data_IF_255796543401
#
_entry.id   IF_255796543401
#
_cell.length_a   1.000
_cell.length_b   1.000
_cell.length_c   1.000
_cell.angle_alpha   90.00
_cell.angle_beta   90.00
_cell.angle_gamma   90.00
#
_symmetry.space_group_name_H-M   'P 1'
#
loop_
_entity.id
_entity.type
_entity.pdbx_description
1 polymer ?
#
# COMPACT_ATOMS: atom_id res chain seq x y z
N UNK A 1 9.80 3.42 31.47
CA UNK A 1 9.51 4.35 30.63
C UNK A 1 10.74 5.23 30.37
N UNK A 2 11.51 4.56 29.23
CA UNK A 2 12.89 5.45 28.80
C UNK A 2 12.78 6.75 29.32
N UNK A 3 13.71 7.57 29.62
CA UNK A 3 13.52 9.26 30.06
C UNK A 3 13.55 9.93 28.57
N UNK A 4 12.33 9.95 28.11
CA UNK A 4 11.79 11.25 26.75
C UNK A 4 12.19 12.30 27.42
N UNK A 5 13.44 12.59 27.09
CA UNK A 5 13.65 14.30 27.45
C UNK A 5 12.67 15.43 26.86
N UNK A 6 11.77 15.92 27.89
CA UNK A 6 11.11 17.51 27.68
C UNK A 6 11.44 18.24 26.49
N UNK A 7 10.46 17.89 25.54
CA UNK A 7 10.97 19.07 24.44
C UNK A 7 10.51 20.86 25.11
N UNK A 8 10.88 21.33 25.03
CA UNK A 8 10.75 22.78 25.29
C UNK A 8 11.25 23.68 24.59
N UNK A 9 11.39 25.19 24.70
CA UNK A 9 11.34 26.47 23.88
C UNK A 9 13.04 26.50 23.45
N UNK A 10 14.44 25.87 24.55
CA UNK A 10 15.48 25.37 24.25
C UNK A 10 15.69 24.25 22.93
N UNK A 11 14.69 23.65 22.06
CA UNK A 11 15.05 22.53 21.28
C UNK A 11 14.23 23.08 19.64
N UNK A 12 13.86 24.63 20.39
CA UNK A 12 13.61 24.94 18.82
C UNK A 12 15.16 25.58 18.22
N UNK A 13 15.18 25.01 17.06
CA UNK A 13 16.09 25.47 16.69
C UNK A 13 16.20 27.12 15.62
N UNK A 14 16.71 27.86 16.77
CA UNK A 14 16.80 29.38 16.50
C UNK A 14 17.87 29.65 15.22
N UNK A 15 18.80 28.35 15.28
CA UNK A 15 19.70 29.01 13.50
C UNK A 15 18.59 28.90 12.62
N UNK A 16 17.13 27.72 11.91
CA UNK A 16 16.69 28.10 11.15
C UNK A 16 15.64 29.49 11.68
N UNK A 17 15.33 29.43 12.92
CA UNK A 17 14.12 31.49 12.89
C UNK A 17 14.99 32.05 12.28
N UNK A 18 16.35 32.38 12.69
CA UNK A 18 17.12 33.76 12.27
C UNK A 18 17.74 33.32 11.07
N UNK A 19 18.06 32.47 10.14
CA UNK A 19 18.56 32.35 8.92
C UNK A 19 16.62 32.87 8.14
N UNK A 20 16.01 32.72 8.68
CA UNK A 20 14.65 32.88 8.28
C UNK A 20 14.61 34.67 8.21
N UNK A 21 14.46 35.08 9.51
CA UNK A 21 14.59 36.44 9.79
C UNK A 21 15.38 37.26 8.61
N UNK A 22 16.81 36.91 8.71
CA UNK A 22 17.82 37.34 7.36
C UNK A 22 17.40 37.04 6.14
N UNK A 23 17.17 36.14 5.64
CA UNK A 23 16.23 35.76 4.69
C UNK A 23 15.43 37.02 4.12
N UNK A 24 14.73 37.23 5.01
CA UNK A 24 12.96 38.25 4.73
C UNK A 24 13.96 39.30 4.68
N UNK A 25 14.75 39.77 5.61
CA UNK A 25 15.52 41.62 5.58
C UNK A 25 16.54 41.16 4.07
N UNK A 26 16.49 40.39 3.44
CA UNK A 26 17.09 40.29 2.23
C UNK A 26 18.62 40.06 2.42
N UNK A 27 19.19 39.76 3.38
CA UNK A 27 20.55 39.15 3.24
C UNK A 27 20.92 37.76 2.83
N UNK A 28 21.85 38.35 1.97
CA UNK A 28 22.35 37.14 0.83
C UNK A 28 23.38 36.12 1.37
N UNK A 29 23.71 36.24 2.47
CA UNK A 29 25.17 35.19 2.73
C UNK A 29 24.33 35.02 4.56
N UNK A 30 23.29 33.87 4.47
CA UNK A 30 22.70 33.22 5.53
C UNK A 30 23.33 32.61 6.21
N UNK A 31 24.41 31.61 5.55
CA UNK A 31 25.06 31.02 6.17
C UNK A 31 26.16 31.46 7.11
N UNK A 32 26.54 32.18 7.71
CA UNK A 32 27.05 33.19 8.90
C UNK A 32 26.21 33.18 10.05
N UNK A 33 25.15 33.00 9.56
CA UNK A 33 24.14 33.14 11.24
C UNK A 33 24.31 31.43 11.77
N UNK A 34 25.04 31.73 13.01
CA UNK A 34 25.68 30.47 13.36
C UNK A 34 25.34 30.64 15.44
N UNK A 35 25.21 30.08 15.80
CA UNK A 35 25.30 30.61 17.17
C UNK A 35 24.12 31.91 17.95
N UNK A 36 23.22 31.67 16.77
CA UNK A 36 21.86 32.08 17.54
C UNK A 36 21.46 31.16 18.96
N UNK A 37 20.96 32.00 19.86
CA UNK A 37 20.10 31.22 21.08
C UNK A 37 18.84 32.40 20.96
N UNK A 38 17.87 32.03 22.26
CA UNK A 38 16.51 33.09 22.60
C UNK A 38 16.88 33.77 23.54
N UNK A 39 18.62 34.07 23.96
CA UNK A 39 18.70 35.26 24.67
C UNK A 39 19.74 36.51 24.07
N UNK A 40 20.36 36.37 22.49
CA UNK A 40 21.13 36.98 22.42
C UNK A 40 20.43 36.80 20.39
N UNK A 41 19.25 36.79 20.13
CA UNK A 41 18.99 37.04 18.66
C UNK A 41 18.76 38.13 18.07
N UNK A 42 18.33 39.14 19.00
CA UNK A 42 17.83 40.57 19.24
C UNK A 42 19.31 41.80 18.75
N UNK A 43 20.01 40.78 19.47
CA UNK A 43 21.59 41.34 18.79
C UNK A 43 22.43 41.26 18.51
N UNK A 44 22.21 39.61 17.84
CA UNK A 44 23.29 38.84 17.04
C UNK A 44 22.62 39.46 15.57
N UNK A 45 21.10 39.66 15.69
CA UNK A 45 20.66 40.36 14.08
C UNK A 45 21.05 41.72 14.11
N UNK A 46 21.12 42.26 14.84
CA UNK A 46 21.36 43.89 14.68
C UNK A 46 22.94 43.90 14.53
N UNK A 47 24.07 43.03 15.26
CA UNK A 47 25.14 43.16 15.22
C UNK A 47 25.31 42.70 13.08
N UNK A 48 24.81 41.63 13.05
CA UNK A 48 25.20 40.79 11.44
C UNK A 48 24.32 41.87 10.81
N UNK A 49 23.25 42.81 10.63
CA UNK A 49 22.65 43.58 9.99
C UNK A 49 22.24 44.83 9.55
N UNK A 50 23.41 45.38 10.80
CA UNK A 50 23.28 46.85 11.15
C UNK A 50 21.85 47.68 11.35
N UNK A 51 20.70 46.80 10.80
CA UNK A 51 19.45 47.09 11.56
C UNK A 51 18.95 46.46 12.68
N UNK A 52 18.22 47.80 13.61
CA UNK A 52 17.79 47.03 15.02
C UNK A 52 16.78 45.53 14.50
N UNK A 53 16.63 44.73 15.41
CA UNK A 53 15.65 43.71 15.14
C UNK A 53 13.87 44.31 15.32
N UNK A 54 13.77 45.13 15.75
CA UNK A 54 12.43 45.24 15.78
C UNK A 54 12.16 46.25 14.29
N UNK A 55 12.76 46.99 13.51
CA UNK A 55 13.08 47.54 12.94
C UNK A 55 12.71 47.14 11.35
N UNK A 56 14.10 46.13 11.35
CA UNK A 56 13.56 44.67 10.32
C UNK A 56 12.61 44.34 10.72
N UNK A 57 11.38 43.86 11.56
CA UNK A 57 10.35 42.98 11.90
C UNK A 57 9.35 44.11 11.22
N UNK A 58 9.56 45.44 12.02
CA UNK A 58 8.61 46.50 11.71
C UNK A 58 8.66 46.09 9.81
N UNK A 59 8.91 46.37 9.30
CA UNK A 59 9.21 46.53 7.48
C UNK A 59 8.76 45.10 7.12
N UNK A 60 9.22 44.37 7.44
CA UNK A 60 8.59 42.86 7.39
C UNK A 60 7.03 42.96 7.15
N UNK A 61 6.33 43.09 8.36
CA UNK A 61 5.16 43.43 8.77
C UNK A 61 4.55 44.32 7.66
N UNK A 62 5.05 45.53 7.76
CA UNK A 62 4.76 46.87 6.64
C UNK A 62 4.52 46.33 5.24
N UNK A 63 5.25 45.54 5.01
CA UNK A 63 5.13 45.22 3.54
C UNK A 63 4.57 43.48 3.03
N UNK A 64 3.37 43.33 4.27
CA UNK A 64 2.68 42.55 3.78
C UNK A 64 2.62 41.00 3.88
N UNK A 65 4.02 40.39 4.64
CA UNK A 65 4.10 39.11 5.09
C UNK A 65 4.12 38.39 6.05
N UNK A 66 2.30 39.34 6.37
CA UNK A 66 1.72 38.80 7.86
C UNK A 66 0.98 37.17 6.84
N UNK A 67 0.19 36.84 7.88
CA UNK A 67 -0.82 36.18 7.30
C UNK A 67 -2.23 36.83 6.82
N UNK A 68 -2.39 37.90 7.53
CA UNK A 68 -3.42 39.25 6.40
C UNK A 68 -3.53 38.39 5.25
N UNK A 69 -3.07 38.30 4.17
CA UNK A 69 -3.42 37.98 3.11
C UNK A 69 -4.21 36.67 3.01
N UNK A 70 -4.67 35.90 4.02
CA UNK A 70 -5.30 34.76 4.08
C UNK A 70 -6.90 34.92 4.83
N UNK A 71 -7.10 35.27 5.71
CA UNK A 71 -7.58 36.00 7.14
C UNK A 71 -8.84 37.12 6.21
N UNK A 72 -8.97 37.16 5.30
CA UNK A 72 -9.63 38.56 4.54
C UNK A 72 -11.48 37.94 5.05
N UNK A 73 -11.51 36.53 5.46
CA UNK A 73 -12.71 36.31 5.83
C UNK A 73 -13.66 36.11 7.12
N UNK A 74 -12.40 36.49 7.95
CA UNK A 74 -12.20 35.93 9.50
C UNK A 74 -12.42 37.22 10.56
N UNK A 75 -12.31 38.65 10.18
CA UNK A 75 -12.16 39.50 11.29
C UNK A 75 -13.70 40.28 11.49
N UNK A 76 -14.55 39.59 10.33
CA UNK A 76 -16.00 40.03 10.39
C UNK A 76 -16.76 39.24 11.81
N UNK A 77 -16.79 38.00 12.33
CA UNK A 77 -17.04 36.97 13.26
C UNK A 77 -16.23 37.41 14.59
N UNK A 78 -15.19 38.21 14.49
CA UNK A 78 -14.42 38.41 16.17
C UNK A 78 -15.38 39.65 16.81
N UNK A 79 -15.62 40.81 15.68
CA UNK A 79 -15.69 42.22 15.63
C UNK A 79 -17.55 41.80 16.42
N UNK A 80 -18.34 41.06 15.89
CA UNK A 80 -19.34 40.80 16.18
C UNK A 80 -19.65 39.67 18.01
N UNK A 81 -18.94 39.03 18.69
CA UNK A 81 -18.27 38.39 19.77
C UNK A 81 -18.20 39.78 20.72
N UNK A 82 -18.02 40.93 20.34
CA UNK A 82 -17.25 41.93 21.60
C UNK A 82 -18.67 42.73 21.58
N UNK A 83 -19.78 42.59 21.39
CA UNK A 83 -21.29 43.25 22.04
C UNK A 83 -21.12 43.79 23.09
N UNK A 84 -21.17 45.52 23.18
CA UNK A 84 -22.05 46.05 23.83
C UNK A 84 -22.34 45.65 25.18
N UNK A 85 -21.73 46.50 26.35
CA UNK A 85 -21.69 46.39 27.61
C UNK A 85 -20.93 48.16 27.80
N UNK A 86 -21.88 48.94 27.36
CA UNK A 86 -21.47 50.63 27.63
C UNK A 86 -22.38 50.68 29.10
N UNK A 87 -21.64 51.42 29.84
CA UNK A 87 -22.56 51.52 30.31
C UNK A 87 -21.40 53.01 31.66
N UNK A 88 -21.72 54.47 31.15
CA UNK A 88 -21.05 55.52 31.11
C UNK A 88 -20.52 55.70 33.13
N UNK A 89 -19.59 55.83 33.41
CA UNK A 89 -19.57 56.57 34.46
C UNK A 89 -18.07 57.57 34.69
N UNK A 90 -18.62 58.63 34.84
CA UNK A 90 -17.88 59.83 35.44
C UNK A 90 -17.23 59.50 36.41
N UNK A 91 -15.93 60.37 36.59
CA UNK A 91 -15.12 60.46 38.08
C UNK A 91 -13.38 59.65 37.80
N UNK A 92 -12.35 60.02 38.24
CA UNK A 92 -12.21 61.77 38.66
C UNK A 92 -10.50 61.55 38.30
N UNK A 93 -9.57 62.29 38.89
CA UNK A 93 -8.55 62.53 38.38
C UNK A 93 -7.33 62.09 39.13
N UNK A 94 -6.35 61.85 38.40
CA UNK A 94 -5.15 61.11 38.76
C UNK A 94 -4.05 60.35 38.97
N UNK A 95 -3.66 59.80 37.75
CA UNK A 95 -2.11 59.95 38.00
C UNK A 95 -1.59 58.95 36.42
N UNK A 96 -0.73 59.99 36.14
CA UNK A 96 -0.26 59.30 34.72
C UNK A 96 0.82 58.66 35.07
N UNK A 97 0.65 56.99 34.65
CA UNK A 97 2.07 56.48 34.66
C UNK A 97 1.68 55.65 33.53
N UNK A 98 3.08 55.70 32.97
CA UNK A 98 3.56 55.20 31.82
C UNK A 98 3.04 54.33 31.21
N UNK A 99 2.08 54.65 30.15
CA UNK A 99 1.44 53.42 29.15
C UNK A 99 2.05 53.10 28.54
N UNK A 100 3.10 52.76 28.12
CA UNK A 100 4.16 52.14 26.96
C UNK A 100 4.37 50.64 26.88
N UNK A 101 3.91 50.22 27.79
CA UNK A 101 4.33 48.77 27.91
C UNK A 101 2.97 47.37 27.15
N UNK A 102 2.10 48.17 26.65
CA UNK A 102 1.06 47.00 26.42
C UNK A 102 1.12 46.66 25.00
N UNK A 103 1.52 47.72 24.05
CA UNK A 103 1.50 47.38 22.49
C UNK A 103 2.50 46.60 22.58
N UNK A 104 3.93 46.48 23.07
CA UNK A 104 4.63 45.96 22.99
C UNK A 104 4.90 44.56 23.16
N UNK A 105 3.80 44.26 23.63
CA UNK A 105 3.65 42.77 24.20
C UNK A 105 2.41 41.76 23.32
N UNK A 106 1.58 42.57 22.77
CA UNK A 106 0.59 42.38 22.03
C UNK A 106 1.75 41.54 20.48
N UNK A 107 2.32 42.77 20.00
CA UNK A 107 3.10 42.58 18.62
C UNK A 107 4.32 40.67 18.70
N UNK A 108 4.59 40.97 19.97
CA UNK A 108 5.44 39.68 20.54
C UNK A 108 4.52 38.43 20.34
N UNK A 109 3.34 38.24 20.96
CA UNK A 109 2.68 36.91 20.71
C UNK A 109 2.32 36.48 19.75
N UNK A 110 1.78 37.42 19.27
CA UNK A 110 1.03 37.18 17.35
C UNK A 110 2.66 36.82 16.71
N UNK A 111 3.84 37.56 16.77
CA UNK A 111 5.15 36.87 16.08
C UNK A 111 5.31 35.24 16.69
N UNK A 112 5.38 35.04 17.80
CA UNK A 112 6.14 33.82 18.00
C UNK A 112 4.66 32.81 17.95
N UNK A 113 3.52 33.01 17.59
CA UNK A 113 2.75 32.39 17.29
C UNK A 113 2.72 32.19 15.80
N UNK A 114 2.82 33.16 14.54
CA UNK A 114 3.30 32.88 13.40
C UNK A 114 4.41 31.72 13.36
N UNK A 115 5.71 32.45 13.77
CA UNK A 115 6.79 31.58 13.94
C UNK A 115 6.64 29.98 14.18
N UNK A 116 5.74 30.12 15.59
CA UNK A 116 5.66 28.60 15.94
C UNK A 116 4.80 27.62 15.14
N UNK A 117 3.63 28.42 14.55
CA UNK A 117 2.75 27.78 13.69
C UNK A 117 3.55 27.45 12.08
N UNK A 118 4.38 28.16 11.59
CA UNK A 118 5.48 27.67 10.33
C UNK A 118 5.94 26.95 10.78
N UNK A 119 6.80 26.75 11.71
CA UNK A 119 7.71 26.03 12.37
C UNK A 119 7.10 24.56 12.27
N UNK A 120 6.13 24.39 13.35
CA UNK A 120 5.14 23.44 13.21
C UNK A 120 4.51 22.39 12.14
N UNK A 121 4.19 23.77 11.00
CA UNK A 121 3.89 23.17 9.91
C UNK A 121 5.11 22.83 8.65
N UNK A 122 6.21 23.30 9.32
CA UNK A 122 7.12 22.61 8.25
C UNK A 122 7.40 20.88 8.88
N UNK A 123 7.41 21.29 10.19
CA UNK A 123 7.77 20.20 10.84
C UNK A 123 6.67 18.54 10.26
N UNK A 124 5.55 18.66 10.47
CA UNK A 124 4.35 18.35 10.04
C UNK A 124 5.10 17.73 8.17
N UNK A 125 4.83 18.96 7.20
CA UNK A 125 5.49 18.79 6.20
C UNK A 125 6.65 17.44 5.95
N UNK A 126 8.01 18.05 7.13
CA UNK A 126 8.72 17.16 6.61
C UNK A 126 8.94 15.82 7.43
N UNK A 127 8.01 15.32 8.04
CA UNK A 127 7.95 14.14 8.62
C UNK A 127 6.54 14.03 7.24
N UNK A 128 6.14 14.06 6.11
CA UNK A 128 5.78 13.72 4.98
C UNK A 128 4.18 13.63 4.69
N UNK A 129 3.49 14.56 5.33
CA UNK A 129 2.07 15.09 5.75
C UNK A 129 1.88 15.96 4.25
N UNK A 130 0.89 15.26 3.51
CA UNK A 130 0.90 16.36 2.28
C UNK A 130 -0.01 17.69 2.72
N UNK A 131 0.14 18.76 2.29
CA UNK A 131 -0.13 19.98 2.31
C UNK A 131 -1.64 20.49 3.07
N UNK A 132 -2.51 19.46 3.02
CA UNK A 132 -3.51 19.29 3.35
C UNK A 132 -4.04 18.91 4.63
N UNK A 133 -3.21 17.82 5.01
CA UNK A 133 -3.18 17.17 6.47
C UNK A 133 -2.16 18.00 7.04
N UNK A 134 -1.41 18.85 6.51
CA UNK A 134 -0.41 19.18 7.75
C UNK A 134 -0.85 20.52 8.02
N UNK A 135 -1.72 21.35 7.00
CA UNK A 135 -3.04 22.77 7.15
C UNK A 135 -3.68 21.97 8.17
N UNK A 136 -4.38 21.34 8.41
CA UNK A 136 -5.55 20.74 9.14
C UNK A 136 -4.60 20.78 10.83
N UNK A 137 -4.21 19.99 10.79
CA UNK A 137 -3.03 19.71 12.01
C UNK A 137 -2.55 20.81 12.45
N UNK A 138 -2.03 21.58 11.88
CA UNK A 138 -1.55 23.33 12.12
C UNK A 138 -2.51 24.19 12.99
N UNK A 139 -4.02 24.09 11.45
CA UNK A 139 -5.41 24.71 12.37
C UNK A 139 -5.51 24.47 13.37
N UNK A 140 -5.79 23.28 13.77
CA UNK A 140 -6.11 22.41 15.25
C UNK A 140 -4.99 22.68 15.94
N UNK A 141 -3.67 22.54 15.82
CA UNK A 141 -2.79 23.38 16.93
C UNK A 141 -3.07 24.60 17.46
N UNK A 142 -3.03 25.42 16.22
CA UNK A 142 -3.24 27.05 16.45
C UNK A 142 -4.78 27.47 17.68
N UNK A 143 -5.73 26.57 17.21
CA UNK A 143 -6.61 26.46 17.81
C UNK A 143 -6.43 26.19 19.58
N UNK A 144 -5.55 25.04 19.99
CA UNK A 144 -5.28 24.81 21.13
C UNK A 144 -3.92 25.79 21.93
N UNK A 145 -3.24 26.27 21.28
CA UNK A 145 -2.47 26.82 21.43
C UNK A 145 -3.13 28.57 21.98
N UNK A 146 -4.26 28.83 21.21
CA UNK A 146 -5.16 30.42 21.64
C UNK A 146 -5.38 30.14 22.83
N UNK A 147 -6.44 28.72 22.93
CA UNK A 147 -7.69 28.48 23.75
C UNK A 147 -6.45 28.25 25.40
N UNK A 148 -5.41 27.43 24.96
CA UNK A 148 -4.59 27.69 26.86
C UNK A 148 -3.22 27.61 26.67
N UNK A 149 -3.23 28.97 27.11
CA UNK A 149 -1.44 29.65 27.14
C UNK A 149 -0.12 28.49 27.99
N UNK A 150 -0.97 27.27 28.57
CA UNK A 150 -0.20 26.47 29.44
C UNK A 150 -0.04 25.07 28.30
N UNK A 151 -0.57 25.30 27.05
CA UNK A 151 -0.31 24.43 25.99
C UNK A 151 1.14 24.85 25.50
N UNK A 152 1.82 23.36 25.20
CA UNK A 152 3.05 23.18 25.09
C UNK A 152 3.36 22.39 23.84
N UNK A 153 4.08 23.09 22.84
CA UNK A 153 4.41 21.74 22.02
C UNK A 153 4.91 20.18 22.25
N UNK A 154 5.45 19.63 23.10
CA UNK A 154 4.95 18.49 23.46
C UNK A 154 3.71 17.96 23.68
N UNK A 155 2.95 18.68 24.21
CA UNK A 155 1.44 18.49 24.30
C UNK A 155 1.13 17.92 23.24
N UNK A 156 1.44 19.35 22.40
CA UNK A 156 0.70 19.49 20.79
C UNK A 156 1.14 18.07 19.90
N UNK A 157 2.21 17.73 19.90
CA UNK A 157 2.63 16.39 19.32
C UNK A 157 2.19 15.20 20.15
N UNK A 158 1.91 15.14 21.66
CA UNK A 158 1.27 13.72 22.08
C UNK A 158 0.14 14.23 21.38
N UNK A 159 -1.02 15.23 21.72
CA UNK A 159 -2.33 15.08 20.72
C UNK A 159 -2.81 14.89 19.75
N UNK A 160 -2.01 15.32 19.07
CA UNK A 160 -1.84 15.09 17.63
C UNK A 160 -1.56 13.56 16.82
N UNK A 161 -1.41 12.87 17.89
CA UNK A 161 -1.31 11.46 17.26
C UNK A 161 -3.24 10.90 17.45
N UNK A 162 -3.31 11.96 18.38
CA UNK A 162 -5.43 11.16 18.65
C UNK A 162 -6.19 12.28 17.75
N UNK A 163 -5.48 12.96 16.77
CA UNK A 163 -6.67 13.68 16.00
C UNK A 163 -7.06 12.63 14.89
N UNK A 164 -8.36 12.42 14.33
CA UNK A 164 -8.64 12.22 13.32
C UNK A 164 -7.50 11.65 11.64
N UNK A 165 -7.09 13.49 11.72
CA UNK A 165 -6.48 13.30 10.01
C UNK A 165 -5.17 12.82 10.49
N UNK A 166 -4.81 12.49 11.47
CA UNK A 166 -2.91 12.18 11.92
C UNK A 166 -3.35 10.65 12.20
N UNK A 167 -4.73 10.08 12.69
CA UNK A 167 -5.27 8.89 12.61
C UNK A 167 -5.15 8.10 11.15
N UNK A 168 -6.13 8.80 10.45
CA UNK A 168 -6.27 8.80 9.11
C UNK A 168 -5.13 8.11 7.91
N UNK A 169 -4.03 8.77 8.30
CA UNK A 169 -3.23 8.72 7.26
C UNK A 169 -2.08 8.35 8.12
N UNK A 170 -1.67 8.20 8.98
CA UNK A 170 -1.00 6.80 9.71
C UNK A 170 -1.79 5.80 10.45
N UNK A 171 -2.42 5.24 9.90
CA UNK A 171 -3.46 4.05 10.54
C UNK A 171 -2.46 3.07 11.38
N UNK A 172 -1.84 2.79 10.68
CA UNK A 172 -1.01 1.59 11.33
C UNK A 172 -0.52 2.29 12.80
N UNK A 173 0.14 3.29 12.50
CA UNK A 173 0.67 4.02 14.34
C UNK A 173 -0.56 4.29 14.89
N UNK A 174 -1.99 4.60 14.57
CA UNK A 174 -2.65 4.81 15.11
C UNK A 174 -3.60 3.36 16.00
N UNK A 175 -3.63 1.86 14.95
CA UNK A 175 -3.70 1.03 15.54
C UNK A 175 -3.31 0.55 16.32
N UNK A 176 -1.67 0.00 16.29
CA UNK A 176 -0.89 0.02 17.28
C UNK A 176 -0.79 0.40 18.72
N UNK A 177 -1.06 2.13 18.82
CA UNK A 177 -1.05 3.00 19.48
C UNK A 177 -2.23 2.33 20.41
N UNK A 178 -3.78 2.29 19.76
CA UNK A 178 -4.56 1.77 20.61
C UNK A 178 -4.70 0.57 21.18
N UNK A 179 -3.60 -0.25 20.90
CA UNK A 179 -4.01 -1.70 20.84
C UNK A 179 -2.77 -1.88 22.41
N UNK A 180 -1.91 -0.85 21.90
CA UNK A 180 -1.03 -0.34 23.42
C UNK A 180 -2.06 0.27 24.66
N UNK A 181 -2.71 0.89 24.22
CA UNK A 181 -3.60 1.21 25.09
C UNK A 181 -4.70 0.78 25.85
N UNK A 182 -5.23 -0.35 25.16
CA UNK A 182 -6.36 -1.76 25.47
C UNK A 182 -5.62 -2.66 26.39
N UNK A 183 -4.30 -2.61 26.09
CA UNK A 183 -3.57 -3.91 26.76
C UNK A 183 -3.07 -2.99 28.10
N UNK A 184 -3.13 -1.81 28.29
CA UNK A 184 -2.32 -1.22 29.26
C UNK A 184 -3.70 -1.22 30.20
N UNK A 185 -4.76 -1.03 29.91
CA UNK A 185 -5.72 -0.74 30.45
C UNK A 185 -6.45 -2.23 30.78
N UNK A 186 -6.31 -2.90 30.63
CA UNK A 186 -6.46 -4.63 30.58
C UNK A 186 -4.95 -5.35 31.68
N UNK A 187 -3.97 -4.48 32.07
CA UNK A 187 -3.35 -4.80 32.58
C UNK A 187 -2.09 -5.91 32.19
N UNK A 188 -2.23 -6.40 30.82
CA UNK A 188 -1.64 -6.54 29.78
C UNK A 188 0.11 -6.81 29.53
N UNK A 189 0.43 -7.09 28.72
CA UNK A 189 1.89 -6.60 28.33
C UNK A 189 1.30 -6.10 27.09
N UNK A 190 2.51 -5.12 26.54
CA UNK A 190 2.14 -4.07 25.41
C UNK A 190 2.40 -5.09 24.04
N UNK A 191 1.04 -5.25 23.34
CA UNK A 191 1.52 -6.02 21.90
C UNK A 191 2.68 -5.61 21.02
N UNK A 192 2.80 -3.94 21.11
CA UNK A 192 3.93 -3.65 19.67
C UNK A 192 4.00 -2.48 20.63
N UNK A 193 5.92 -3.14 21.28
CA UNK A 193 6.65 -2.23 21.78
C UNK A 193 7.48 -0.92 20.72
N UNK A 194 7.53 -1.22 19.60
CA UNK A 194 8.63 -0.51 18.54
C UNK A 194 6.98 0.44 17.70
N UNK A 195 6.59 1.12 18.15
CA UNK A 195 5.61 1.87 17.21
C UNK A 195 6.45 2.82 16.20
N UNK A 196 6.12 2.78 14.70
CA UNK A 196 7.48 3.71 13.91
C UNK A 196 6.56 5.24 14.41
N UNK A 197 7.96 5.56 13.65
CA UNK A 197 7.68 7.02 13.71
C UNK A 197 6.85 7.47 12.56
N UNK A 198 6.37 8.40 12.53
CA UNK A 198 5.77 9.34 11.26
C UNK A 198 7.02 8.78 9.73
N UNK A 199 8.06 9.53 10.04
CA UNK A 199 9.23 9.36 9.07
C UNK A 199 9.33 8.08 8.81
N UNK A 200 9.16 6.95 9.39
CA UNK A 200 9.87 5.54 9.36
C UNK A 200 8.51 4.86 8.40
N UNK A 201 7.43 5.37 8.62
CA UNK A 201 5.95 5.24 7.86
C UNK A 201 6.10 5.52 6.11
N UNK A 202 6.58 6.68 5.82
CA UNK A 202 6.82 7.35 5.00
C UNK A 202 8.22 6.60 4.05
N UNK A 203 9.29 6.59 5.17
CA UNK A 203 9.99 5.84 4.00
C UNK A 203 10.23 4.49 3.73
N UNK A 204 8.74 3.31 4.48
CA UNK A 204 8.44 2.33 4.14
C UNK A 204 7.46 2.28 2.73
N UNK A 205 6.64 3.22 3.29
CA UNK A 205 5.87 3.64 1.97
C UNK A 205 6.38 3.93 0.55
N UNK A 206 7.67 4.75 0.41
CA UNK A 206 8.28 4.91 -0.58
C UNK A 206 9.44 3.88 -0.68
N UNK A 207 9.33 2.66 -0.05
CA UNK A 207 10.32 1.42 -0.25
C UNK A 207 9.23 0.71 -1.04
N UNK A 208 7.78 0.45 -0.03
CA UNK A 208 6.60 -0.62 -0.73
C UNK A 208 6.54 -0.24 -2.18
N UNK A 209 6.21 1.32 -2.10
CA UNK A 209 6.30 1.31 -3.70
C UNK A 209 6.55 1.87 -4.74
N UNK A 210 8.64 2.23 -4.33
CA UNK A 210 9.35 1.42 -5.31
C UNK A 210 9.79 -0.15 -5.29
N UNK A 211 9.44 -1.01 -4.76
CA UNK A 211 9.18 -2.35 -5.13
C UNK A 211 7.90 -2.75 -6.03
N UNK A 212 6.62 -2.15 -5.72
CA UNK A 212 5.83 -2.25 -6.47
C UNK A 212 5.54 -2.07 -7.93
N UNK A 213 6.41 -0.80 -8.08
CA UNK A 213 6.43 -0.36 -9.71
C UNK A 213 7.65 -0.98 -10.31
N UNK A 214 8.82 -1.48 -9.76
CA UNK A 214 9.49 -2.42 -10.13
C UNK A 214 9.25 -3.88 -10.09
N UNK A 215 8.40 -4.30 -10.21
CA UNK A 215 7.72 -5.87 -10.24
C UNK A 215 6.34 -5.63 -10.61
N UNK A 216 6.11 -4.25 -11.65
CA UNK A 216 4.89 -4.19 -12.23
C UNK A 216 3.30 -4.67 -11.16
N UNK A 217 3.64 -4.44 -9.97
CA UNK A 217 2.42 -4.51 -8.71
C UNK A 217 1.69 -3.17 -8.78
N UNK A 218 2.24 -2.01 -9.07
CA UNK A 218 1.62 -0.82 -9.64
C UNK A 218 0.34 -0.41 -10.24
N UNK A 219 0.34 -1.41 -11.36
CA UNK A 219 -1.11 -1.95 -12.20
C UNK A 219 -2.26 -2.48 -11.56
N UNK A 220 -1.89 -2.94 -10.02
CA UNK A 220 -3.06 -3.79 -9.50
C UNK A 220 -3.86 -2.49 -8.37
N UNK A 221 -4.87 -2.75 -8.44
CA UNK A 221 -5.87 -1.83 -7.35
C UNK A 221 -5.58 -2.01 -6.30
N UNK A 222 -4.95 -1.63 -5.71
CA UNK A 222 -4.40 -1.68 -3.88
C UNK A 222 -4.36 -0.15 -3.63
N UNK A 223 -4.51 -0.56 -1.86
CA UNK A 223 -4.31 0.64 -0.79
C UNK A 223 -2.58 0.60 -0.05
N UNK A 224 -1.75 1.40 -1.07
CA UNK A 224 -0.81 1.29 -0.39
C UNK A 224 -0.34 1.92 1.35
N UNK A 225 -1.65 2.35 1.74
CA UNK A 225 -1.30 2.95 3.23
C UNK A 225 -2.18 2.07 3.99
N UNK A 226 -2.84 1.20 3.53
CA UNK A 226 -3.13 -0.33 3.78
C UNK A 226 -2.38 -1.08 4.16
N UNK A 227 -1.40 -1.23 3.15
CA UNK A 227 0.06 -2.07 3.08
C UNK A 227 0.52 -1.91 4.15
N UNK A 228 1.12 -0.70 4.14
CA UNK A 228 2.17 -0.31 4.75
C UNK A 228 1.59 -0.28 6.60
N UNK A 229 0.48 0.17 6.87
CA UNK A 229 -0.21 -0.35 8.07
C UNK A 229 -0.09 -1.74 8.33
N UNK A 230 -0.64 -2.65 7.72
CA UNK A 230 -0.42 -4.37 8.05
C UNK A 230 1.00 -4.48 8.16
N UNK A 231 1.58 -4.30 7.32
CA UNK A 231 3.28 -4.74 7.62
C UNK A 231 3.65 -4.24 9.23
N UNK A 232 3.25 -3.36 9.41
CA UNK A 232 3.79 -2.56 11.11
C UNK A 232 2.91 -2.95 11.87
N UNK A 233 1.85 -3.61 12.24
CA UNK A 233 0.71 -4.36 12.64
C UNK A 233 1.38 -5.95 12.84
N UNK A 234 1.69 -6.50 11.88
CA UNK A 234 2.11 -7.91 11.73
C UNK A 234 3.30 -7.94 12.19
N UNK A 235 4.34 -6.57 12.41
CA UNK A 235 5.83 -6.67 12.59
C UNK A 235 6.68 -6.94 11.52
N UNK A 236 6.08 -7.14 10.50
CA UNK A 236 7.16 -6.87 9.63
C UNK A 236 7.99 -6.42 8.97
N UNK A 237 9.16 -6.61 8.69
CA UNK A 237 10.55 -5.74 8.89
C UNK A 237 10.47 -5.37 7.16
N UNK A 238 11.12 -4.21 7.08
CA UNK A 238 11.38 -3.29 5.73
C UNK A 238 12.33 -4.64 4.87
N UNK A 239 13.53 -4.99 5.94
CA UNK A 239 14.23 -6.20 4.98
C UNK A 239 13.64 -7.45 4.71
N UNK A 240 12.41 -8.32 5.56
CA UNK A 240 11.80 -9.43 5.27
C UNK A 240 10.69 -9.11 3.92
N UNK A 241 10.44 -7.74 3.51
CA UNK A 241 9.59 -6.84 2.81
C UNK A 241 10.21 -7.17 1.38
N UNK A 242 11.17 -7.00 1.20
CA UNK A 242 12.60 -6.66 0.25
C UNK A 242 12.86 -8.18 -0.26
N UNK A 243 13.21 -9.11 1.20
CA UNK A 243 13.30 -10.83 0.69
C UNK A 243 12.08 -11.45 -0.08
N UNK A 244 11.02 -10.92 0.65
CA UNK A 244 9.88 -11.46 0.29
C UNK A 244 9.13 -10.76 -1.54
N UNK A 245 9.44 -9.62 -1.53
CA UNK A 245 8.90 -9.46 -2.89
C UNK A 245 10.46 -10.16 -3.55
N UNK A 246 11.40 -9.69 -3.58
CA UNK A 246 12.49 -10.97 -4.39
C UNK A 246 12.62 -11.99 -4.29
N UNK A 247 11.91 -12.54 -3.66
CA UNK A 247 11.60 -14.31 -2.96
C UNK A 247 9.94 -14.55 -4.52
N UNK A 248 9.31 -13.97 -4.52
CA UNK A 248 8.24 -13.88 -5.05
C UNK A 248 8.20 -13.55 -6.94
N UNK A 249 9.52 -12.38 -7.14
CA UNK A 249 9.76 -12.33 -8.24
C UNK A 249 10.83 -13.50 -8.87
N UNK A 250 11.64 -14.08 -8.12
CA UNK A 250 12.52 -15.25 -8.56
C UNK A 250 11.48 -16.46 -9.17
N UNK A 251 10.03 -16.66 -7.60
CA UNK A 251 9.55 -17.95 -8.30
C UNK A 251 8.49 -17.62 -9.49
N UNK A 252 8.26 -16.75 -10.17
CA UNK A 252 7.41 -16.38 -11.35
C UNK A 252 8.31 -16.23 -12.42
N UNK A 253 9.69 -15.95 -12.20
CA UNK A 253 11.09 -16.44 -13.06
C UNK A 253 11.12 -17.92 -12.98
N UNK A 254 11.12 -18.35 -12.58
CA UNK A 254 11.33 -19.73 -12.81
C UNK A 254 9.73 -20.90 -12.81
N UNK A 255 9.19 -19.87 -12.83
CA UNK A 255 7.74 -20.43 -13.39
C UNK A 255 7.96 -20.80 -14.51
N UNK A 256 7.13 -21.92 -15.44
CA UNK A 256 7.15 -22.61 -16.66
C UNK A 256 6.33 -21.53 -17.66
N UNK A 257 6.91 -20.70 -18.83
CA UNK A 257 6.43 -20.26 -19.23
C UNK A 257 4.98 -20.40 -19.95
N UNK A 258 4.54 -21.10 -19.92
CA UNK A 258 3.60 -21.47 -20.06
C UNK A 258 2.52 -21.14 -19.08
N UNK A 259 2.18 -20.76 -17.90
CA UNK A 259 1.84 -20.64 -16.69
C UNK A 259 1.94 -18.95 -16.88
N UNK A 260 3.05 -18.33 -17.16
CA UNK A 260 2.98 -16.99 -17.03
C UNK A 260 2.17 -16.57 -18.37
N UNK A 261 2.44 -17.52 -19.21
CA UNK A 261 1.26 -17.06 -20.71
C UNK A 261 -0.03 -17.48 -20.35
N UNK A 262 -0.33 -17.89 -19.66
CA UNK A 262 -1.72 -18.38 -19.29
C UNK A 262 -2.08 -17.16 -18.50
N UNK A 263 -1.78 -16.80 -17.45
CA UNK A 263 -1.71 -15.70 -16.24
C UNK A 263 -1.98 -14.25 -17.12
N UNK A 264 -0.87 -13.53 -18.16
CA UNK A 264 -0.68 -12.40 -19.21
C UNK A 264 -2.21 -13.03 -20.23
N UNK A 265 -2.38 -14.00 -20.92
CA UNK A 265 -3.98 -14.21 -21.44
C UNK A 265 -5.09 -14.01 -20.59
N UNK A 266 -5.03 -14.57 -18.90
CA UNK A 266 -6.20 -14.60 -18.36
C UNK A 266 -6.37 -12.86 -17.84
N UNK A 267 -5.42 -12.58 -17.59
CA UNK A 267 -5.52 -11.25 -16.56
C UNK A 267 -4.68 -10.11 -17.28
N UNK A 268 -4.44 -10.38 -18.47
CA UNK A 268 -3.66 -9.37 -19.20
C UNK A 268 -2.50 -9.13 -18.42
N UNK A 269 -1.80 -8.14 -18.22
CA UNK A 269 -0.36 -7.23 -18.05
C UNK A 269 -0.61 -7.14 -16.67
N UNK A 270 -1.46 -7.62 -15.77
CA UNK A 270 -1.56 -7.51 -14.31
C UNK A 270 -1.46 -9.36 -14.18
N UNK A 271 -1.26 -10.27 -15.29
CA UNK A 271 -1.29 -11.65 -14.76
C UNK A 271 0.38 -11.82 -13.48
N UNK A 272 1.04 -11.22 -14.27
CA UNK A 272 2.46 -11.59 -13.28
C UNK A 272 2.38 -11.36 -11.88
N UNK A 273 1.94 -9.86 -12.02
CA UNK A 273 1.85 -8.98 -10.75
C UNK A 273 0.65 -9.69 -10.31
N UNK A 274 0.15 -10.50 -10.50
CA UNK A 274 -1.59 -11.04 -9.37
C UNK A 274 -0.51 -12.75 -8.99
N UNK A 275 0.03 -13.06 -9.73
CA UNK A 275 1.15 -14.39 -9.24
C UNK A 275 2.04 -13.59 -7.87
N UNK A 276 2.74 -12.41 -8.46
CA UNK A 276 3.47 -11.86 -7.23
C UNK A 276 3.08 -11.93 -6.21
N UNK A 277 1.92 -11.25 -5.77
CA UNK A 277 0.99 -10.80 -4.64
C UNK A 277 0.64 -12.13 -4.12
N UNK A 278 0.41 -13.08 -4.63
CA UNK A 278 -0.14 -14.21 -4.61
C UNK A 278 0.86 -15.02 -3.58
N UNK A 279 2.09 -14.96 -4.10
CA UNK A 279 3.78 -15.19 -3.64
C UNK A 279 4.15 -14.80 -2.19
N UNK A 280 3.90 -12.93 -2.33
CA UNK A 280 4.45 -12.45 -1.31
C UNK A 280 3.87 -12.30 -0.18
N UNK A 281 2.36 -12.93 -0.05
CA UNK A 281 1.62 -12.94 1.21
C UNK A 281 1.00 -14.18 1.26
N UNK A 282 0.75 -15.60 1.42
CA UNK A 282 0.32 -16.66 1.24
C UNK A 282 -0.73 -16.66 2.02
N UNK A 283 -0.69 -16.07 3.19
CA UNK A 283 -1.67 -15.89 4.56
C UNK A 283 -2.70 -14.96 4.47
N UNK A 284 -2.44 -14.08 3.42
CA UNK A 284 -3.19 -12.67 3.52
C UNK A 284 -3.42 -12.02 4.78
N UNK A 285 -2.03 -11.81 5.03
CA UNK A 285 -1.59 -11.16 6.29
C UNK A 285 -1.57 -9.26 6.28
N UNK A 286 -0.78 -9.13 5.09
CA UNK A 286 -0.45 -8.12 4.74
C UNK A 286 -0.90 -7.02 3.37
N UNK A 287 -1.87 -7.83 2.64
CA UNK A 287 -2.58 -7.09 1.50
C UNK A 287 -4.21 -7.27 1.62
N UNK A 288 -4.54 -8.35 2.79
CA UNK A 288 -6.08 -8.31 2.96
C UNK A 288 -6.73 -7.94 2.32
N UNK A 289 -8.08 -7.19 2.97
CA UNK A 289 -9.63 -6.85 2.25
C UNK A 289 -9.45 -5.63 1.38
N UNK A 290 -8.01 -4.98 1.03
CA UNK A 290 -7.64 -4.09 0.52
C UNK A 290 -6.97 -4.25 -0.97
N UNK A 291 -7.63 -5.66 -1.21
CA UNK A 291 -7.20 -5.95 -2.45
C UNK A 291 -8.57 -6.40 -3.25
N UNK A 292 -8.84 -6.61 -4.35
CA UNK A 292 -9.91 -7.80 -4.77
C UNK A 292 -9.31 -8.71 -4.00
N UNK A 293 -10.49 -9.34 -3.37
CA UNK A 293 -10.37 -10.23 -1.87
C UNK A 293 -9.11 -11.67 -2.75
N UNK A 294 -7.54 -11.44 -1.58
CA UNK A 294 -6.85 -12.20 -2.09
C UNK A 294 -7.15 -13.60 -2.97
N UNK A 295 -8.12 -14.39 -2.26
CA UNK A 295 -9.14 -15.56 -2.63
C UNK A 295 -9.44 -15.69 -3.93
N UNK A 296 -10.04 -14.20 -4.59
CA UNK A 296 -9.72 -13.98 -6.01
C UNK A 296 -8.14 -14.17 -6.88
N UNK A 297 -7.13 -13.75 -6.58
CA UNK A 297 -6.06 -13.70 -6.43
C UNK A 297 -5.53 -14.97 -6.48
N UNK A 298 -5.75 -15.76 -5.91
CA UNK A 298 -5.49 -17.33 -5.14
C UNK A 298 -6.40 -18.18 -6.65
N UNK A 299 -7.15 -17.61 -6.63
CA UNK A 299 -8.24 -18.32 -7.36
C UNK A 299 -7.84 -18.42 -8.96
N UNK A 300 -6.98 -16.89 -8.82
CA UNK A 300 -6.64 -16.45 -10.48
C UNK A 300 -5.26 -16.99 -10.82
N UNK A 301 -4.58 -17.24 -10.30
CA UNK A 301 -3.24 -18.09 -10.19
C UNK A 301 -3.15 -19.59 -10.22
N UNK A 302 -4.43 -20.11 -9.02
CA UNK A 302 -5.01 -21.63 -9.30
C UNK A 302 -5.06 -21.84 -11.01
N UNK A 303 -5.69 -20.85 -11.45
CA UNK A 303 -6.56 -21.33 -13.04
C UNK A 303 -5.63 -20.94 -13.75
N UNK A 304 -4.65 -20.07 -13.86
CA UNK A 304 -3.25 -19.57 -14.73
C UNK A 304 -2.51 -20.88 -14.70
N UNK A 305 -2.45 -21.54 -13.18
CA UNK A 305 -1.73 -23.21 -13.75
C UNK A 305 -1.92 -23.71 -14.25
N UNK A 306 -3.54 -23.96 -13.75
CA UNK A 306 -4.03 -25.12 -14.61
C UNK A 306 -4.25 -25.03 -15.94
N UNK A 307 -4.24 -23.69 -16.51
CA UNK A 307 -4.03 -22.98 -17.87
C UNK A 307 -2.76 -23.55 -18.63
N UNK A 308 -1.61 -23.16 -17.87
CA UNK A 308 -0.20 -23.82 -18.11
C UNK A 308 0.30 -24.87 -18.29
N UNK A 309 -0.22 -25.92 -17.25
CA UNK A 309 0.08 -27.09 -17.32
C UNK A 309 -0.77 -28.03 -18.22
N UNK A 310 -2.29 -27.64 -18.31
CA UNK A 310 -2.90 -28.33 -19.41
C UNK A 310 -2.24 -28.09 -20.88
N UNK A 311 -2.01 -26.60 -21.29
CA UNK A 311 -0.92 -26.01 -22.34
C UNK A 311 0.28 -27.35 -22.42
N UNK A 312 0.74 -27.39 -21.39
CA UNK A 312 2.23 -28.00 -22.02
C UNK A 312 1.73 -29.85 -21.57
N UNK A 313 1.12 -30.59 -20.60
CA UNK A 313 1.08 -31.80 -20.96
C UNK A 313 0.30 -32.30 -21.82
N UNK A 314 -0.39 -31.80 -22.24
CA UNK A 314 -1.95 -32.26 -23.60
C UNK A 314 -0.87 -31.58 -24.97
N UNK A 315 0.29 -30.96 -24.75
CA UNK A 315 0.44 -30.36 -26.32
C UNK A 315 -0.23 -29.57 -26.77
N UNK A 316 -0.74 -28.33 -26.49
CA UNK A 316 -2.14 -27.65 -27.02
C UNK A 316 -1.59 -26.38 -27.42
N UNK A 317 -1.86 -26.25 -28.12
CA UNK A 317 -1.11 -24.51 -29.42
C UNK A 317 -1.81 -23.40 -28.16
N UNK A 318 -2.73 -23.72 -27.61
CA UNK A 318 -3.29 -22.73 -26.61
C UNK A 318 -3.62 -23.30 -24.89
N UNK A 319 -3.29 -22.38 -24.28
CA UNK A 319 -3.86 -22.93 -22.63
C UNK A 319 -5.82 -22.49 -22.63
N UNK A 320 -5.61 -23.70 -21.86
CA UNK A 320 -7.54 -24.16 -21.94
C UNK A 320 -8.02 -22.30 -21.93
N UNK A 321 -9.69 -22.33 -22.04
CA UNK A 321 -10.45 -21.33 -21.68
C UNK A 321 -10.24 -21.31 -20.54
N UNK A 322 -10.18 -19.88 -19.86
CA UNK A 322 -10.45 -19.43 -18.55
C UNK A 322 -11.07 -19.98 -17.87
N UNK A 323 -12.33 -20.00 -17.89
CA UNK A 323 -13.78 -20.78 -17.43
C UNK A 323 -13.32 -22.08 -17.33
N UNK A 324 -12.89 -22.76 -18.48
CA UNK A 324 -12.89 -24.40 -18.30
C UNK A 324 -11.33 -24.18 -17.30
N UNK A 325 -10.49 -23.99 -17.21
CA UNK A 325 -8.79 -23.73 -16.47
C UNK A 325 -9.95 -23.30 -14.61
N UNK A 326 -10.57 -22.17 -14.76
CA UNK A 326 -11.04 -21.66 -13.43
C UNK A 326 -12.50 -23.08 -12.68
N UNK A 327 -13.04 -23.90 -13.56
CA UNK A 327 -13.54 -24.94 -13.28
C UNK A 327 -12.76 -26.14 -12.65
N UNK A 328 -11.59 -26.52 -12.92
CA UNK A 328 -10.76 -27.36 -12.33
C UNK A 328 -10.00 -26.55 -11.08
N UNK A 329 -9.58 -25.75 -11.38
CA UNK A 329 -8.86 -25.09 -10.17
C UNK A 329 -9.80 -24.75 -8.94
N UNK A 330 -11.29 -24.65 -9.05
CA UNK A 330 -11.73 -24.88 -7.97
C UNK A 330 -11.82 -26.58 -6.92
N UNK A 331 -11.80 -27.41 -7.80
CA UNK A 331 -11.71 -28.80 -7.06
C UNK A 331 -10.58 -28.28 -6.04
N UNK A 332 -9.69 -27.61 -5.97
CA UNK A 332 -8.83 -27.39 -4.66
C UNK A 332 -7.62 -28.26 -5.01
N UNK A 333 -7.51 -29.15 -6.11
CA UNK A 333 -6.19 -30.12 -6.09
C UNK A 333 -4.80 -29.96 -6.26
N UNK A 334 -3.92 -30.34 -5.60
CA UNK A 334 -2.51 -30.27 -5.57
C UNK A 334 -1.95 -30.30 -6.97
N UNK A 335 -0.38 -29.43 -7.12
CA UNK A 335 -0.22 -29.61 -8.63
C UNK A 335 0.06 -31.35 -8.79
N UNK A 336 0.34 -31.85 -8.04
CA UNK A 336 0.76 -33.84 -8.42
C UNK A 336 -0.60 -34.66 -8.67
N UNK A 337 -2.24 -34.14 -8.07
CA UNK A 337 -2.75 -35.24 -8.87
C UNK A 337 -3.43 -34.27 -10.21
N UNK A 338 -3.46 -32.54 -10.14
CA UNK A 338 -3.47 -32.21 -11.47
C UNK A 338 -2.83 -32.62 -12.81
N UNK A 339 -1.29 -33.11 -12.39
CA UNK A 339 -0.47 -33.60 -13.68
C UNK A 339 -0.85 -35.25 -13.70
N UNK A 340 -1.06 -35.96 -12.83
CA UNK A 340 -1.41 -37.28 -12.72
C UNK A 340 -3.08 -37.06 -13.36
N UNK A 341 -3.94 -36.36 -13.32
CA UNK A 341 -5.40 -36.13 -14.36
C UNK A 341 -4.59 -35.40 -16.05
N UNK A 342 -3.87 -34.84 -15.74
CA UNK A 342 -3.52 -34.54 -17.00
C UNK A 342 -2.97 -35.32 -18.36
N UNK A 343 -2.29 -36.28 -17.00
CA UNK A 343 -1.13 -37.60 -18.11
C UNK A 343 -2.07 -38.25 -18.53
N UNK A 344 -3.41 -38.57 -17.19
CA UNK A 344 -4.14 -39.96 -17.82
C UNK A 344 -4.81 -39.72 -19.39
N UNK A 345 -5.22 -38.02 -19.12
CA UNK A 345 -6.16 -37.20 -20.38
C UNK A 345 -5.27 -38.03 -21.53
N UNK A 346 -3.79 -37.31 -21.66
CA UNK A 346 -3.08 -37.58 -22.45
C UNK A 346 -3.05 -38.93 -22.70
N UNK A 347 -2.65 -39.92 -21.86
CA UNK A 347 -2.49 -41.31 -22.11
C UNK A 347 -4.19 -41.98 -23.02
N UNK A 348 -4.83 -41.30 -22.73
CA UNK A 348 -6.35 -41.64 -23.41
C UNK A 348 -6.88 -40.57 -25.06
N UNK A 349 -5.60 -39.97 -25.33
CA UNK A 349 -5.34 -38.85 -26.67
C UNK A 349 -5.92 -39.74 -27.58
N UNK A 350 -5.23 -40.95 -27.80
CA UNK A 350 -6.14 -41.99 -28.91
C UNK A 350 -7.53 -41.53 -29.31
N UNK A 351 -8.19 -41.94 -27.95
CA UNK A 351 -9.87 -42.05 -27.87
C UNK A 351 -10.53 -40.78 -28.36
N UNK A 352 -9.92 -39.74 -29.11
CA UNK A 352 -10.47 -38.55 -28.86
C UNK A 352 -10.05 -38.32 -30.71
N UNK A 353 -9.30 -38.99 -31.47
CA UNK A 353 -9.29 -39.44 -33.31
C UNK A 353 -10.70 -39.90 -33.11
N UNK A 354 -11.59 -39.14 -34.21
CA UNK A 354 -12.81 -39.57 -34.34
C UNK A 354 -12.63 -40.47 -35.77
N UNK A 355 -13.48 -41.53 -35.44
CA UNK A 355 -14.01 -42.76 -36.32
C UNK A 355 -15.06 -42.35 -36.89
N UNK A 356 -15.04 -43.05 -38.12
CA UNK A 356 -16.71 -42.60 -38.68
C UNK A 356 -17.87 -43.22 -37.75
N UNK A 357 -18.87 -42.79 -37.98
CA UNK A 357 -19.80 -42.41 -36.88
C UNK A 357 -19.67 -42.99 -35.23
N UNK A 358 -18.78 -42.62 -35.01
CA UNK A 358 -18.73 -41.69 -33.60
C UNK A 358 -18.88 -40.36 -33.23
N UNK A 359 -18.74 -39.66 -31.80
CA UNK A 359 -19.42 -38.85 -31.73
C UNK A 359 -18.03 -37.54 -31.88
N UNK A 360 -17.90 -36.74 -32.39
CA UNK A 360 -16.80 -35.64 -32.06
C UNK A 360 -16.56 -35.41 -30.84
N UNK A 361 -15.45 -35.89 -30.17
CA UNK A 361 -15.21 -35.57 -28.95
C UNK A 361 -13.43 -35.37 -29.00
N UNK A 362 -13.66 -33.82 -28.39
CA UNK A 362 -12.34 -32.82 -28.50
C UNK A 362 -11.58 -33.28 -26.77
N UNK A 363 -10.49 -33.51 -26.79
CA UNK A 363 -9.78 -33.81 -25.61
C UNK A 363 -9.36 -32.23 -24.73
N UNK A 364 -9.85 -31.64 -24.86
CA UNK A 364 -9.57 -29.90 -24.30
C UNK A 364 -10.66 -29.95 -23.92
N UNK A 365 -11.96 -30.60 -24.21
CA UNK A 365 -13.12 -30.23 -23.44
C UNK A 365 -13.80 -31.41 -22.86
N UNK A 366 -13.84 -32.17 -23.49
CA UNK A 366 -14.75 -33.43 -23.37
C UNK A 366 -13.37 -34.00 -21.63
N UNK A 367 -12.14 -34.74 -22.56
CA UNK A 367 -11.48 -35.76 -22.14
C UNK A 367 -11.19 -34.58 -20.50
N UNK A 368 -10.88 -33.36 -20.50
CA UNK A 368 -10.50 -32.63 -19.28
C UNK A 368 -11.91 -32.88 -18.21
N UNK A 369 -13.23 -32.52 -19.29
CA UNK A 369 -14.30 -32.47 -18.03
C UNK A 369 -14.69 -34.15 -17.16
N UNK A 370 -14.54 -35.29 -18.25
CA UNK A 370 -14.83 -36.61 -18.02
C UNK A 370 -13.32 -36.94 -16.31
N UNK A 371 -12.14 -36.37 -16.73
CA UNK A 371 -10.90 -36.97 -15.85
C UNK A 371 -11.16 -35.95 -14.41
N UNK A 372 -11.64 -34.73 -14.81
CA UNK A 372 -12.24 -33.70 -13.31
C UNK A 372 -13.04 -33.81 -12.99
N UNK A 373 -14.07 -34.55 -13.93
CA UNK A 373 -15.60 -34.61 -13.49
C UNK A 373 -16.36 -33.34 -13.56
N UNK A 374 -15.69 -32.35 -14.14
CA UNK A 374 -16.19 -31.10 -14.35
C UNK A 374 -17.52 -31.11 -15.68
N UNK A 375 -18.09 -29.92 -15.57
CA UNK A 375 -19.20 -30.08 -16.64
C UNK A 375 -18.71 -28.22 -17.36
N UNK A 376 -18.51 -28.97 -18.84
CA UNK A 376 -18.23 -27.29 -19.81
C UNK A 376 -19.61 -26.78 -20.34
N UNK A 377 -20.81 -27.78 -20.11
CA UNK A 377 -22.25 -27.67 -21.29
C UNK A 377 -21.99 -28.63 -21.86
N UNK A 378 -23.60 -29.16 -21.97
CA UNK A 378 -24.00 -30.23 -23.18
C UNK A 378 -23.77 -31.85 -22.40
N UNK A 379 -22.86 -32.02 -22.04
CA UNK A 379 -22.58 -33.40 -20.95
C UNK A 379 -21.58 -32.94 -19.76
N UNK A 380 -23.02 -33.80 -18.74
CA UNK A 380 -21.63 -33.73 -17.49
C UNK A 380 -20.24 -34.67 -17.29
N UNK A 381 -19.63 -34.57 -16.63
CA UNK A 381 -18.25 -35.37 -16.69
C UNK A 381 -18.36 -36.47 -16.70
N UNK A 382 -19.54 -36.95 -15.37
CA UNK A 382 -19.61 -38.76 -15.30
C UNK A 382 -20.44 -39.40 -16.71
N UNK A 383 -20.79 -38.48 -17.61
CA UNK A 383 -21.65 -38.74 -19.02
C UNK A 383 -20.34 -39.40 -19.98
N UNK A 384 -19.51 -38.52 -19.86
CA UNK A 384 -18.56 -38.34 -20.96
C UNK A 384 -17.40 -39.45 -20.50
N UNK A 385 -17.51 -39.32 -18.97
CA UNK A 385 -16.40 -40.93 -18.76
C UNK A 385 -17.02 -42.24 -19.10
N UNK A 386 -18.69 -42.37 -19.01
CA UNK A 386 -19.43 -43.60 -19.59
C UNK A 386 -18.85 -43.01 -20.98
N UNK A 387 -18.87 -42.25 -21.83
CA UNK A 387 -19.05 -42.11 -23.27
C UNK A 387 -17.57 -42.60 -23.73
N UNK A 388 -16.40 -42.48 -22.89
CA UNK A 388 -14.76 -42.48 -23.30
C UNK A 388 -14.38 -43.76 -22.95
N UNK A 389 -15.21 -44.71 -21.64
CA UNK A 389 -15.23 -45.98 -21.44
C UNK A 389 -15.35 -46.80 -22.30
N UNK A 390 -16.83 -46.65 -22.76
CA UNK A 390 -17.65 -47.20 -24.31
C UNK A 390 -16.73 -47.31 -25.19
N UNK A 391 -16.11 -45.98 -25.73
CA UNK A 391 -15.75 -45.87 -26.87
C UNK A 391 -14.38 -46.54 -26.66
N UNK A 392 -13.57 -46.78 -25.53
CA UNK A 392 -11.83 -47.32 -25.50
C UNK A 392 -12.89 -49.03 -25.56
N UNK A 393 -13.85 -49.24 -24.80
CA UNK A 393 -14.37 -50.91 -25.15
C UNK A 393 -14.97 -51.27 -26.40
N UNK A 394 -15.38 -50.40 -27.21
CA UNK A 394 -15.71 -51.08 -28.92
C UNK A 394 -14.32 -50.92 -29.40
N UNK A 395 -13.58 -49.77 -29.15
CA UNK A 395 -12.29 -49.87 -30.34
C UNK A 395 -11.11 -51.46 -29.66
N UNK A 396 -11.26 -51.64 -28.61
CA UNK A 396 -10.23 -53.32 -27.96
C UNK A 396 -11.11 -53.82 -28.45
N UNK A 397 -12.78 -54.30 -28.55
CA UNK A 397 -13.39 -55.39 -29.02
C UNK A 397 -13.60 -55.37 -30.43
N UNK A 398 -13.05 -54.05 -31.37
CA UNK A 398 -12.93 -53.85 -32.75
C UNK A 398 -11.52 -54.88 -33.21
N UNK A 399 -10.72 -54.27 -32.25
CA UNK A 399 -8.74 -54.85 -32.46
C UNK A 399 -9.28 -56.23 -32.27
N UNK A 400 -9.67 -57.23 -30.83
CA UNK A 400 -10.24 -58.18 -30.84
C UNK A 400 -10.42 -59.15 -31.82
N UNK A 401 -12.19 -58.35 -32.38
CA UNK A 401 -12.63 -59.16 -33.51
C UNK A 401 -11.88 -58.86 -34.83
N UNK A 402 -11.28 -58.22 -35.39
CA UNK A 402 -10.65 -57.84 -36.17
C UNK A 402 -8.83 -58.80 -36.33
N UNK A 403 -8.78 -59.03 -35.23
CA UNK A 403 -7.43 -60.35 -35.17
C UNK A 403 -7.48 -61.64 -35.65
N UNK A 404 -9.34 -62.20 -35.94
CA UNK A 404 -9.58 -63.58 -36.27
C UNK A 404 -9.27 -63.57 -37.95
N UNK A 405 -8.92 -62.20 -38.66
CA UNK A 405 -7.99 -62.19 -40.54
C UNK A 405 -6.23 -62.08 -39.82
N UNK A 406 -5.51 -62.56 -38.93
CA UNK A 406 -4.27 -63.17 -39.35
C UNK A 406 -4.57 -63.96 -40.59
N UNK A 407 -4.01 -63.40 -41.72
CA UNK A 407 -3.59 -64.44 -43.27
C UNK A 407 -3.04 -65.71 -42.63
N UNK A 408 -3.61 -66.58 -42.36
CA UNK A 408 -3.40 -68.08 -43.16
C UNK A 408 -2.97 -67.99 -44.42
N UNK A 409 -2.34 -67.24 -44.58
CA UNK A 409 -2.05 -67.31 -46.21
C UNK A 409 -0.58 -68.16 -46.28
N UNK A 410 -1.28 -69.73 -46.28
CA UNK A 410 -0.39 -71.04 -46.76
C UNK A 410 0.89 -70.40 -47.26
N UNK A 411 2.02 -70.20 -46.26
CA UNK A 411 3.09 -70.79 -47.54
C UNK A 411 3.26 -72.07 -47.73
N UNK A 412 2.60 -72.40 -49.23
CA UNK A 412 2.77 -73.41 -49.54
C UNK A 412 4.10 -73.47 -50.68
N UNK A 413 5.10 -73.79 -50.33
CA UNK A 413 6.08 -74.01 -51.28
C UNK A 413 6.10 -74.31 -52.85
N UNK A 414 7.12 -73.41 -53.21
CA UNK A 414 7.64 -74.13 -54.63
C UNK A 414 8.83 -72.88 -55.11
N UNK A 415 10.18 -73.09 -55.08
CA UNK A 415 11.42 -74.48 -54.89
C UNK A 415 12.43 -74.14 -55.26
N UNK A 416 13.05 -75.17 -55.21
CA UNK A 416 14.57 -74.99 -55.17
C UNK A 416 15.45 -73.85 -56.63
N UNK A 417 16.74 -73.84 -56.00
CA UNK A 417 17.53 -73.59 -56.68
C UNK A 417 18.20 -72.67 -57.88
N UNK A 418 19.64 -71.92 -57.58
CA UNK A 418 20.47 -72.35 -58.08
C UNK A 418 21.24 -70.96 -57.63
N UNK A 419 22.83 -71.17 -56.85
CA UNK A 419 24.12 -72.05 -57.96
C UNK A 419 24.78 -70.78 -57.52
#
# INVERSE_FOLDING_TARGET
>A
MADEKEFTLADVDWDIVARRIATEAGIADTERIGGITKDNYEAEIKKQTGADAKTTLADIIEKGYTYSSRTATFSDQQVAARGEDGEDGDNDDGDRLDGEDSEDNFEKTELLQATLMESFTSMLLSIGLDNTTALELANWAEQRFLADPTFTAAQAKFEMYETEAFKKRFSGIATMRDANKTATEAGQPLPHRDIPKPGDYIKREKLLSGLFVQHGMDKLPYDLDHVVAESYVQGISSAELVERTTMASNLIYQSPKAITDAAEKYFGVAGDAALMATFLDPDDAIFGTGWQSLQSLKTDVATAEVGGWSQMFLDLDNPLEKEQARNISKLGMTTKELWEGLKNVKDQEGLFFEKQGETDLVMETHGLAAEFGVDYGGQSGQELEDALERRAEERRAEFAGGGGAMVSGTATGFGSANA
#
